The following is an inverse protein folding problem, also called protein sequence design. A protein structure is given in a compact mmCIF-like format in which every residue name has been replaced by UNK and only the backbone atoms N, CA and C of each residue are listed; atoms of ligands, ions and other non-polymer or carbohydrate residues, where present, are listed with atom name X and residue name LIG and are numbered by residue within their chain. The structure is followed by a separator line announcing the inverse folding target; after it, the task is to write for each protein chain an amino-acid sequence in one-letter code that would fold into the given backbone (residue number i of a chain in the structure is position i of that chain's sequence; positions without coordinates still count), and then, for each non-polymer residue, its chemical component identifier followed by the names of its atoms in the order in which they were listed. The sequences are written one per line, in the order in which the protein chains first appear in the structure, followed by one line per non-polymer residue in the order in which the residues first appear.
data_IF_100660203149
#
_entry.id   IF_100660203149
#
_cell.length_a   1.000
_cell.length_b   1.000
_cell.length_c   1.000
_cell.angle_alpha   90.00
_cell.angle_beta   90.00
_cell.angle_gamma   90.00
#
_symmetry.space_group_name_H-M   'P 1'
#
loop_
_entity.id
_entity.type
_entity.pdbx_description
1 polymer ?
#
# COMPACT_ATOMS: atom_id res chain seq x y z
N UNK A 1 -7.44 -0.47 -9.57
CA UNK A 1 -6.23 -0.83 -10.47
C UNK A 1 -5.80 0.90 -10.53
N UNK A 2 -4.09 0.69 -11.12
CA UNK A 2 -3.99 2.31 -11.14
C UNK A 2 -3.32 2.66 -12.13
N UNK A 3 -3.29 4.18 -13.06
CA UNK A 3 -2.79 4.31 -14.25
C UNK A 3 -0.91 4.03 -14.10
N UNK A 4 -0.81 4.88 -13.07
CA UNK A 4 0.54 5.01 -12.64
C UNK A 4 1.41 4.34 -11.35
N UNK A 5 2.53 3.91 -11.18
CA UNK A 5 3.31 3.57 -10.43
C UNK A 5 3.19 4.15 -8.99
N UNK A 6 3.16 5.48 -9.13
CA UNK A 6 3.35 5.95 -7.79
C UNK A 6 1.42 6.24 -7.17
N UNK A 7 0.60 6.13 -8.29
CA UNK A 7 -1.05 6.50 -7.53
C UNK A 7 -0.84 5.05 -7.20
N UNK A 8 -0.64 4.08 -7.59
CA UNK A 8 -0.60 2.96 -6.92
C UNK A 8 0.03 2.66 -5.13
N UNK A 9 0.87 3.04 -5.22
CA UNK A 9 2.29 3.01 -3.98
C UNK A 9 1.68 3.95 -2.80
N UNK A 10 0.77 4.97 -3.34
CA UNK A 10 0.08 6.17 -2.61
C UNK A 10 -1.12 5.07 -1.63
N UNK A 11 -1.73 4.66 -2.83
CA UNK A 11 -3.20 4.05 -2.78
C UNK A 11 -2.69 2.81 -1.81
N UNK A 12 -1.84 2.04 -2.03
CA UNK A 12 -1.18 0.95 -0.89
C UNK A 12 -1.27 1.40 0.07
N UNK A 13 -0.39 2.29 0.83
CA UNK A 13 -0.37 3.23 1.46
C UNK A 13 -1.59 3.68 2.06
N UNK A 14 -2.57 4.04 2.02
CA UNK A 14 -3.50 4.37 2.08
C UNK A 14 -4.55 3.42 2.84
N UNK A 15 -4.26 2.47 1.82
CA UNK A 15 -5.10 1.41 2.02
C UNK A 15 -4.82 0.85 3.50
N UNK A 16 -3.40 0.24 3.65
CA UNK A 16 -2.97 -0.13 4.79
C UNK A 16 -3.25 1.32 5.86
N UNK A 17 -3.62 2.05 5.51
CA UNK A 17 -3.84 3.04 6.66
C UNK A 17 -5.10 3.22 7.23
N UNK A 18 -6.16 2.74 6.16
CA UNK A 18 -7.96 3.10 6.16
C UNK A 18 -8.15 1.57 6.90
N UNK A 19 -7.28 0.05 6.39
CA UNK A 19 -7.83 -1.19 7.05
C UNK A 19 -6.99 -1.51 7.69
N UNK A 20 -7.62 -2.39 8.96
CA UNK A 20 -6.67 -2.64 9.86
C UNK A 20 -5.71 -4.62 9.01
N UNK A 21 -4.73 -4.17 7.81
CA UNK A 21 -4.49 -5.45 7.81
C UNK A 21 -3.68 -6.04 8.98
N UNK A 22 -3.75 -7.29 9.18
CA UNK A 22 -3.35 -7.94 10.09
C UNK A 22 -2.08 -8.73 10.07
N UNK A 23 -0.65 -9.28 10.20
CA UNK A 23 0.45 -9.33 9.99
C UNK A 23 0.82 -10.34 8.85
N UNK A 24 -0.45 -10.77 8.45
CA UNK A 24 0.30 -11.59 7.01
C UNK A 24 -1.24 -11.40 6.05
N UNK A 25 -1.84 -10.38 6.20
CA UNK A 25 -3.37 -10.29 5.92
C UNK A 25 -3.31 -8.72 4.97
N UNK A 26 -2.74 -8.65 3.62
CA UNK A 26 -3.17 -7.32 3.11
C UNK A 26 -1.82 -7.60 2.10
N UNK A 27 -2.61 -6.77 0.61
CA UNK A 27 -0.97 -6.29 -0.20
C UNK A 27 -0.12 -5.38 0.20
N UNK A 28 0.83 -6.24 0.06
CA UNK A 28 2.49 -5.58 0.10
C UNK A 28 3.32 -4.75 -0.77
N UNK A 29 2.90 -4.94 -2.24
CA UNK A 29 3.14 -4.17 -3.11
C UNK A 29 2.95 -4.57 -4.03
N UNK A 30 3.09 -3.53 -5.21
CA UNK A 30 2.18 -2.96 -6.76
C UNK A 30 3.05 -3.63 -8.05
N UNK A 31 2.03 -3.96 -8.94
CA UNK A 31 3.02 -4.72 -10.04
C UNK A 31 1.84 -3.98 -11.09
N UNK A 32 2.88 -4.11 -12.49
CA UNK A 32 2.09 -3.79 -13.94
C UNK A 32 1.71 -4.85 -14.12
N UNK A 33 0.49 -4.61 -14.67
CA UNK A 33 -0.44 -5.99 -15.40
C UNK A 33 -0.40 -5.88 -16.18
N UNK A 34 -0.35 -7.44 -17.45
CA UNK A 34 1.08 -7.04 -18.80
C UNK A 34 -0.69 -6.97 -19.47
N UNK A 35 -1.72 -7.23 -18.83
CA UNK A 35 -2.99 -8.49 -19.68
C UNK A 35 -4.10 -6.37 -19.56
N UNK A 36 -4.00 -5.63 -19.01
CA UNK A 36 -4.80 -4.06 -18.83
C UNK A 36 -3.52 -3.44 -18.93
N UNK A 37 -2.49 -3.05 -18.52
CA UNK A 37 -1.56 -2.25 -18.58
C UNK A 37 -1.74 -1.30 -17.61
N UNK A 38 -2.42 -1.63 -16.05
CA UNK A 38 -2.73 -0.69 -15.02
C UNK A 38 -2.01 -1.52 -13.92
N UNK A 39 -1.19 -0.70 -12.99
CA UNK A 39 -0.88 -0.88 -11.42
C UNK A 39 -1.63 -2.01 -10.35
N UNK A 40 -1.80 -3.18 -10.27
CA UNK A 40 -2.22 -3.96 -9.24
C UNK A 40 -1.86 -3.72 -8.20
N UNK A 41 -2.33 -4.02 -6.77
CA UNK A 41 -2.08 -4.72 -5.15
C UNK A 41 -1.61 -6.34 -5.70
N UNK A 42 -0.45 -6.59 -4.78
CA UNK A 42 -0.28 -8.10 -4.85
C UNK A 42 0.14 -8.10 -3.24
N UNK A 43 -0.08 -9.40 -2.53
CA UNK A 43 0.40 -9.86 -1.52
C UNK A 43 1.80 -10.63 -1.68
N UNK A 44 2.27 -11.01 -2.71
CA UNK A 44 3.28 -11.21 -2.91
C UNK A 44 4.62 -10.89 -3.59
N UNK A 45 5.44 -11.15 -3.22
CA UNK A 45 6.89 -10.82 -3.74
C UNK A 45 7.68 -9.69 -2.74
N UNK A 46 8.40 -8.72 -3.01
CA UNK A 46 9.03 -7.82 -2.03
C UNK A 46 8.28 -6.70 -2.07
N UNK A 47 8.28 -6.16 -0.18
CA UNK A 47 7.50 -5.27 0.26
C UNK A 47 8.03 -3.88 -0.40
N UNK A 48 6.98 -2.87 -1.17
CA UNK A 48 7.19 -2.12 -1.58
C UNK A 48 8.15 -0.76 -0.62
N UNK A 49 8.94 -0.36 -1.11
CA UNK A 49 9.98 0.56 -0.49
C UNK A 49 9.52 1.70 0.68
N UNK A 50 8.27 2.02 -0.49
CA UNK A 50 7.93 3.42 0.38
C UNK A 50 6.74 3.33 1.46
N UNK A 51 6.33 1.64 1.33
CA UNK A 51 5.21 1.21 2.15
C UNK A 51 5.83 0.66 3.35
N UNK A 52 7.26 0.53 2.83
CA UNK A 52 7.75 -0.49 4.50
C UNK A 52 8.43 1.14 5.05
N UNK A 53 9.16 1.86 4.50
CA UNK A 53 8.99 3.32 4.95
C UNK A 53 8.27 3.75 6.22
N UNK A 54 7.00 3.79 5.72
CA UNK A 54 5.99 4.55 6.18
C UNK A 54 5.36 3.45 7.14
N UNK A 55 5.71 2.56 7.40
CA UNK A 55 5.50 1.59 8.71
C UNK A 55 6.50 0.99 9.78
N UNK A 56 7.95 1.83 9.45
CA UNK A 56 9.06 1.69 9.82
C UNK A 56 9.42 3.05 10.38
N UNK A 57 9.28 4.16 10.06
CA UNK A 57 8.92 5.56 10.14
C UNK A 57 8.03 6.10 11.51
N UNK A 58 6.84 5.00 11.10
CA UNK A 58 5.35 5.03 12.56
C UNK A 58 4.45 6.71 11.66
N UNK A 59 4.93 6.76 10.82
CA UNK A 59 3.87 7.88 9.84
C UNK A 59 2.62 7.11 9.69
N UNK A 60 2.55 6.03 9.47
CA UNK A 60 1.01 5.19 9.00
C UNK A 60 0.51 5.21 10.45
N UNK A 61 0.97 5.12 11.23
CA UNK A 61 0.28 4.91 12.90
C UNK A 61 -0.17 6.73 13.21
N UNK A 62 0.23 7.50 12.79
CA UNK A 62 -0.57 8.95 12.78
C UNK A 62 -1.16 9.20 11.74
N UNK A 63 -1.18 8.75 10.58
CA UNK A 63 -2.32 8.85 9.80
C UNK A 63 -3.18 8.08 10.46
N UNK A 64 -3.47 7.05 10.94
CA UNK A 64 -4.46 6.01 11.06
C UNK A 64 -5.57 6.99 12.17
N UNK A 65 -4.59 7.64 13.28
CA UNK A 65 -5.59 8.75 14.21
C UNK A 65 -5.79 9.57 13.54
N UNK A 66 -5.14 10.39 12.46
CA UNK A 66 -5.95 11.54 11.73
C UNK A 66 -7.20 10.82 10.66
N UNK A 67 -7.51 9.67 11.11
CA UNK A 67 -8.42 9.30 10.19
C UNK A 67 -9.60 8.54 10.89
N UNK A 68 -9.25 8.77 12.21
CA UNK A 68 -10.53 7.82 13.27
C UNK A 68 -10.79 9.67 14.13
N UNK A 69 -11.21 10.64 13.86
CA UNK A 69 -11.14 11.80 14.18
C UNK A 69 -12.64 12.41 12.93
#
# INVERSE_FOLDING_TARGET
MYPTEEIAEDALIEAHTRFEYGKQGGPIAVYLCNDCGNFHFTSQGNPNKKLREYIESGKMKTQKQAYLW
#
